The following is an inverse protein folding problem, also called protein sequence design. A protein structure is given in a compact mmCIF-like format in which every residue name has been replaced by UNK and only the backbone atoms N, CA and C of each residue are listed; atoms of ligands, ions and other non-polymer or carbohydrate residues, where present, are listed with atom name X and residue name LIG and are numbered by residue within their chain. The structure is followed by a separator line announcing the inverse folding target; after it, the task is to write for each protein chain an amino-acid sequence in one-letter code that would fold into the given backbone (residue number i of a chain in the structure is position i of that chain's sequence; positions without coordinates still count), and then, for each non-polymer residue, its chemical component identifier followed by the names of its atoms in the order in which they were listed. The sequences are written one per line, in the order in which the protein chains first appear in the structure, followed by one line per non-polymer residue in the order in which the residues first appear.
data_IF_449892464559
#
_entry.id   IF_449892464559
#
_cell.length_a   1.000
_cell.length_b   1.000
_cell.length_c   1.000
_cell.angle_alpha   90.00
_cell.angle_beta   90.00
_cell.angle_gamma   90.00
#
_symmetry.space_group_name_H-M   'P 1'
#
loop_
_entity.id
_entity.type
_entity.pdbx_description
1 polymer ?
#
# COMPACT_ATOMS: atom_id res chain seq x y z
N UNK A 1 -7.17 11.51 -12.81
CA UNK A 1 -7.10 10.86 -11.53
C UNK A 1 -7.02 9.38 -11.77
N UNK A 2 -6.49 8.44 -11.10
CA UNK A 2 -6.58 6.91 -11.56
C UNK A 2 -7.63 6.19 -10.56
N UNK A 3 -8.55 5.41 -11.09
CA UNK A 3 -9.43 4.71 -10.36
C UNK A 3 -8.36 3.84 -9.27
N UNK A 4 -8.89 3.64 -8.18
CA UNK A 4 -8.49 2.69 -7.16
C UNK A 4 -9.48 1.55 -6.93
N UNK A 5 -8.28 0.72 -6.87
CA UNK A 5 -9.29 -0.75 -7.03
C UNK A 5 -8.23 -1.45 -5.83
N UNK A 6 -9.33 -2.33 -4.76
CA UNK A 6 -8.36 -3.21 -4.03
C UNK A 6 -8.98 -4.72 -4.24
N UNK A 7 -7.60 -5.40 -4.12
CA UNK A 7 -7.41 -7.05 -4.32
C UNK A 7 -8.30 -7.44 -3.25
N UNK A 8 -8.83 -8.70 -3.97
CA UNK A 8 -9.67 -9.28 -2.69
C UNK A 8 -8.50 -9.78 -0.82
N UNK A 9 -7.29 -10.11 -1.10
CA UNK A 9 -6.50 -10.20 -0.22
C UNK A 9 -6.38 -8.88 0.33
N UNK A 10 -6.20 -7.63 -0.33
CA UNK A 10 -5.62 -6.20 0.16
C UNK A 10 -7.30 -5.88 1.21
N UNK A 11 -8.63 -6.41 0.59
CA UNK A 11 -9.42 -6.12 1.59
C UNK A 11 -9.46 -6.80 2.94
N UNK A 12 -8.89 -7.93 2.84
CA UNK A 12 -9.41 -9.22 4.05
C UNK A 12 -7.98 -8.39 5.15
N UNK A 13 -6.83 -8.12 4.46
CA UNK A 13 -5.80 -7.72 5.03
C UNK A 13 -5.95 -6.38 5.93
N UNK A 14 -6.89 -5.18 4.77
CA UNK A 14 -7.37 -3.98 5.73
C UNK A 14 -8.02 -4.95 7.10
N UNK A 15 -9.31 -5.52 6.76
CA UNK A 15 -10.29 -6.05 8.36
C UNK A 15 -9.51 -5.98 8.98
N UNK A 16 -8.25 -6.68 9.04
CA UNK A 16 -7.46 -7.98 10.11
C UNK A 16 -6.32 -6.60 10.55
N UNK A 17 -5.97 -5.66 9.77
CA UNK A 17 -5.23 -4.62 10.35
C UNK A 17 -6.17 -3.79 10.90
N UNK A 18 -7.20 -3.08 10.72
CA UNK A 18 -7.98 -1.99 11.38
C UNK A 18 -8.63 -2.08 12.74
N UNK A 19 -8.37 -3.94 13.13
CA UNK A 19 -8.24 -4.74 14.29
C UNK A 19 -7.08 -4.47 15.25
N UNK A 20 -6.07 -4.36 14.59
CA UNK A 20 -4.93 -4.25 15.65
C UNK A 20 -3.83 -3.18 15.96
N UNK A 21 -2.89 -3.31 16.44
CA UNK A 21 -2.58 -1.51 17.09
C UNK A 21 -1.99 -0.80 15.82
N UNK A 22 -2.51 -0.83 14.18
CA UNK A 22 -2.42 0.04 13.66
C UNK A 22 -3.63 0.71 13.19
N UNK A 23 -4.63 0.63 13.78
CA UNK A 23 -5.77 1.21 13.89
C UNK A 23 -6.04 2.49 13.19
N UNK A 24 -5.05 3.52 14.26
CA UNK A 24 -5.43 4.79 13.84
C UNK A 24 -4.48 5.54 13.04
N UNK A 25 -3.28 4.45 12.55
CA UNK A 25 -2.33 5.20 11.28
C UNK A 25 -3.29 4.99 10.11
N UNK A 26 -3.70 3.55 10.16
CA UNK A 26 -4.30 3.18 8.78
C UNK A 26 -5.97 4.65 8.53
N UNK A 27 -6.87 4.69 9.52
CA UNK A 27 -7.90 5.46 9.76
C UNK A 27 -7.32 6.78 9.43
N UNK A 28 -6.10 7.55 9.91
CA UNK A 28 -5.83 8.89 9.68
C UNK A 28 -4.47 9.07 7.88
N UNK A 29 -4.07 7.74 7.96
CA UNK A 29 -2.78 8.05 6.89
C UNK A 29 -3.40 7.43 5.37
N UNK A 30 -3.80 6.32 5.46
CA UNK A 30 -3.49 5.14 4.39
C UNK A 30 -4.57 5.97 3.01
N UNK A 31 -5.78 6.78 3.48
CA UNK A 31 -6.55 6.98 2.31
C UNK A 31 -5.70 8.48 1.35
N UNK A 32 -4.92 8.87 2.89
CA UNK A 32 -3.89 10.11 2.30
C UNK A 32 -3.08 9.90 1.23
N UNK A 33 -2.21 8.62 1.51
CA UNK A 33 -1.17 7.37 0.93
C UNK A 33 -1.82 7.90 -0.42
N UNK A 34 -3.06 7.32 -0.51
CA UNK A 34 -3.76 6.45 -1.90
C UNK A 34 -3.78 7.39 -2.58
N UNK A 35 -4.83 8.67 -2.24
CA UNK A 35 -5.13 9.82 -2.56
C UNK A 35 -3.76 10.48 -3.82
N UNK A 36 -2.92 10.59 -3.13
CA UNK A 36 -1.41 10.93 -3.63
C UNK A 36 -1.10 10.12 -4.38
N UNK A 37 -1.45 8.89 -4.65
CA UNK A 37 -0.33 8.25 -5.45
C UNK A 37 -1.36 8.26 -6.73
N UNK A 38 -3.01 8.22 -6.84
CA UNK A 38 -4.07 7.75 -7.35
C UNK A 38 -3.65 9.61 -8.20
N UNK A 39 -3.27 10.37 -7.94
CA UNK A 39 -2.90 11.60 -8.90
C UNK A 39 -1.72 11.82 -8.89
N UNK A 40 -1.16 10.84 -9.04
CA UNK A 40 0.60 10.55 -9.72
C UNK A 40 1.50 11.53 -8.79
N UNK A 41 0.58 11.67 -7.51
CA UNK A 41 2.14 12.62 -6.46
C UNK A 41 2.91 12.21 -6.03
N UNK A 42 3.85 12.25 -5.47
CA UNK A 42 5.10 11.76 -4.75
C UNK A 42 4.93 11.77 -3.41
N UNK A 43 5.37 10.55 -2.76
CA UNK A 43 4.40 10.37 -1.43
C UNK A 43 6.23 10.57 -0.72
N UNK A 44 5.72 11.81 1.09
CA UNK A 44 6.95 12.19 1.18
C UNK A 44 8.02 10.99 1.45
N UNK A 45 9.35 11.34 1.77
CA UNK A 45 10.24 10.13 1.46
C UNK A 45 10.40 9.57 2.98
N UNK A 46 9.75 10.10 4.24
CA UNK A 46 9.38 9.16 5.50
C UNK A 46 8.64 7.70 5.20
N UNK A 47 8.09 8.10 3.76
CA UNK A 47 7.17 6.38 3.80
C UNK A 47 7.85 5.45 3.01
N UNK A 48 8.95 5.97 2.79
CA UNK A 48 9.98 4.35 1.96
C UNK A 48 9.47 4.08 0.62
N UNK A 49 8.73 5.24 -0.17
CA UNK A 49 8.32 4.10 -1.45
C UNK A 49 9.30 4.24 -1.98
N UNK A 50 9.01 2.91 -3.01
CA UNK A 50 10.19 1.88 -3.92
C UNK A 50 9.50 1.31 -4.85
N UNK A 51 10.40 0.94 -5.78
CA UNK A 51 10.14 -0.44 -6.71
C UNK A 51 10.51 -1.61 -5.73
N UNK A 52 9.39 -3.00 -5.75
CA UNK A 52 10.27 -3.99 -5.74
C UNK A 52 11.25 -4.47 -6.76
N UNK A 53 11.92 -5.86 -6.15
CA UNK A 53 12.87 -6.77 -7.07
C UNK A 53 12.33 -8.09 -7.67
N UNK A 54 13.04 -8.43 -8.20
CA UNK A 54 12.76 -9.71 -8.50
C UNK A 54 11.45 -9.80 -9.26
N UNK A 55 10.83 -11.06 -8.91
CA UNK A 55 9.94 -11.32 -9.56
C UNK A 55 8.65 -10.10 -8.72
N UNK A 56 8.61 -9.85 -7.97
CA UNK A 56 7.68 -8.72 -7.83
C UNK A 56 7.95 -6.52 -8.34
N UNK A 57 8.88 -6.76 -9.42
CA UNK A 57 9.38 -5.65 -9.78
C UNK A 57 8.24 -4.57 -10.49
N UNK A 58 7.41 -5.13 -10.77
CA UNK A 58 5.81 -4.05 -11.50
C UNK A 58 5.18 -3.79 -10.36
N UNK A 59 5.56 -4.04 -8.92
CA UNK A 59 5.13 -3.62 -7.68
C UNK A 59 5.76 -2.70 -6.78
N UNK A 60 5.16 -1.93 -6.39
CA UNK A 60 5.91 -0.91 -5.16
C UNK A 60 5.87 -0.95 -4.01
N UNK A 61 6.05 -0.12 -2.69
CA UNK A 61 6.19 -0.81 -1.27
C UNK A 61 6.16 0.45 -0.88
N UNK A 62 5.47 1.34 0.19
CA UNK A 62 5.61 2.13 0.87
C UNK A 62 5.22 1.89 2.44
N UNK A 63 5.79 2.59 3.30
CA UNK A 63 5.88 2.55 4.87
C UNK A 63 4.72 3.30 5.25
N UNK A 64 3.31 2.91 5.80
CA UNK A 64 2.71 3.85 6.65
C UNK A 64 2.98 3.59 7.98
N UNK A 65 3.64 2.85 8.53
CA UNK A 65 3.85 2.65 9.91
C UNK A 65 5.74 2.20 10.12
N UNK A 66 6.05 1.95 11.18
CA UNK A 66 7.41 1.19 11.79
C UNK A 66 7.28 -0.38 10.73
N UNK A 67 6.05 -0.97 10.97
CA UNK A 67 6.21 -2.52 10.52
C UNK A 67 4.93 -2.73 9.46
N UNK A 68 4.55 -1.47 9.04
CA UNK A 68 3.14 -1.41 8.74
C UNK A 68 3.43 -1.05 7.26
N UNK A 69 2.93 -1.71 5.51
CA UNK A 69 3.79 -1.75 4.39
C UNK A 69 2.32 -1.59 3.64
N UNK A 70 2.25 -1.35 2.60
CA UNK A 70 1.63 -1.45 1.60
C UNK A 70 2.12 -1.46 0.09
N UNK A 71 1.52 -2.69 -0.15
CA UNK A 71 2.14 -3.23 -1.91
C UNK A 71 0.63 -2.74 -2.49
N UNK A 72 1.49 -1.89 -3.89
CA UNK A 72 0.85 -1.57 -4.78
C UNK A 72 0.71 -1.97 -6.05
N UNK A 73 0.52 -1.21 -6.90
CA UNK A 73 0.88 -1.21 -8.47
C UNK A 73 0.22 -0.38 -9.29
N UNK A 74 0.71 0.42 -10.47
CA UNK A 74 -0.27 0.71 -11.42
C UNK A 74 -0.36 -0.30 -12.45
N UNK A 75 -1.86 -0.18 -12.95
CA UNK A 75 -2.30 -1.16 -13.77
C UNK A 75 -2.40 0.20 -15.06
N UNK A 76 -1.84 -0.19 -16.04
CA UNK A 76 -1.27 1.46 -17.02
C UNK A 76 -1.67 2.37 -16.49
N UNK A 77 -2.25 3.58 -17.29
CA UNK A 77 -2.16 5.01 -16.86
C UNK A 77 -3.60 4.91 -16.05
N UNK A 78 -4.53 4.24 -15.67
CA UNK A 78 -5.74 3.92 -15.30
C UNK A 78 -6.25 3.80 -14.00
N UNK A 79 -5.25 2.62 -13.24
CA UNK A 79 -5.53 1.83 -12.19
C UNK A 79 -4.72 2.03 -11.44
N UNK A 80 -4.81 2.55 -10.14
CA UNK A 80 -3.77 1.86 -8.84
C UNK A 80 -4.58 0.88 -8.24
N UNK A 81 -3.84 -0.29 -8.29
CA UNK A 81 -4.10 -1.66 -7.50
C UNK A 81 -3.34 -2.07 -5.86
N UNK A 82 -4.31 -1.79 -5.28
CA UNK A 82 -3.97 -1.56 -4.20
C UNK A 82 -3.88 -3.49 -3.64
N UNK A 83 -2.39 -4.23 -3.68
CA UNK A 83 -2.64 -5.34 -2.98
C UNK A 83 -2.56 -6.29 -2.21
N UNK A 84 -1.78 -5.79 -1.42
CA UNK A 84 -1.69 -6.33 0.38
C UNK A 84 -1.50 -4.83 1.10
N UNK A 85 -1.49 -5.17 2.39
CA UNK A 85 -1.64 -4.58 3.84
C UNK A 85 -0.84 -5.51 4.74
N UNK A 86 0.10 -4.83 5.49
CA UNK A 86 0.44 -6.12 6.32
C UNK A 86 2.10 -5.78 6.76
N UNK A 87 2.43 -6.60 8.10
CA UNK A 87 3.90 -6.41 8.25
C UNK A 87 5.19 -6.99 7.11
N UNK A 88 5.75 -6.20 7.14
CA UNK A 88 7.10 -7.13 6.11
C UNK A 88 7.01 -8.32 5.58
N UNK A 89 6.66 -9.33 6.89
CA UNK A 89 6.80 -11.11 6.73
C UNK A 89 5.73 -11.09 6.31
N UNK A 90 4.10 -10.75 6.32
CA UNK A 90 3.19 -11.49 6.58
C UNK A 90 2.96 -10.49 4.69
N UNK A 91 3.44 -9.97 4.44
CA UNK A 91 3.08 -8.99 2.84
C UNK A 91 3.84 -9.68 1.50
N UNK A 92 5.24 -10.02 2.16
CA UNK A 92 6.27 -10.25 1.35
C UNK A 92 7.00 -11.91 1.41
N UNK A 93 6.29 -12.35 2.55
CA UNK A 93 6.44 -13.66 2.81
C UNK A 93 8.16 -13.97 3.99
N UNK A 94 8.35 -12.99 4.09
CA UNK A 94 9.90 -12.85 5.00
C UNK A 94 9.63 -13.37 6.19
#
# INVERSE_FOLDING_TARGET
MRCVAQSKTFRKDLKCELRGKYRYVIAKSLWEVVEVLANDGVLNFSYHDHALTGDLSKRRECHLAFDLVMIYRFIDDNILLLERLGSHSEVLGL
#
